data_IF_460907860293
#
_entry.id   IF_460907860293
#
_cell.length_a   1.000
_cell.length_b   1.000
_cell.length_c   1.000
_cell.angle_alpha   90.00
_cell.angle_beta   90.00
_cell.angle_gamma   90.00
#
_symmetry.space_group_name_H-M   'P 1'
#
loop_
_entity.id
_entity.type
_entity.pdbx_description
1 polymer ?
#
# COMPACT_ATOMS: atom_id res chain seq x y z
N UNK A 1 -5.83 -14.41 43.66
CA UNK A 1 -5.61 -15.56 42.87
C UNK A 1 -5.91 -16.92 42.40
N UNK A 2 -6.94 -16.38 41.26
CA UNK A 2 -7.93 -17.76 40.20
C UNK A 2 -7.33 -17.40 39.21
N UNK A 3 -7.20 -16.49 38.32
CA UNK A 3 -7.32 -16.17 36.81
C UNK A 3 -6.03 -16.93 36.55
N UNK A 4 -5.01 -18.34 36.57
CA UNK A 4 -4.14 -18.58 36.38
C UNK A 4 -4.67 -19.84 35.96
N UNK A 5 -5.09 -20.12 36.92
CA UNK A 5 -5.88 -21.80 36.40
C UNK A 5 -6.70 -22.27 35.57
N UNK A 6 -7.56 -21.34 35.19
CA UNK A 6 -8.57 -21.13 34.05
C UNK A 6 -7.85 -20.71 32.73
N UNK A 7 -6.48 -20.08 32.65
CA UNK A 7 -6.01 -19.96 31.27
C UNK A 7 -5.49 -20.75 31.12
N UNK A 8 -4.74 -21.71 31.70
CA UNK A 8 -3.84 -23.09 31.76
C UNK A 8 -4.98 -24.10 30.76
N UNK A 9 -6.39 -24.36 31.81
CA UNK A 9 -7.32 -24.98 30.97
C UNK A 9 -7.78 -24.83 29.63
N UNK A 10 -7.81 -23.55 29.18
CA UNK A 10 -8.08 -22.84 28.18
C UNK A 10 -6.80 -23.33 27.19
N UNK A 11 -5.66 -23.28 27.42
CA UNK A 11 -4.44 -23.69 26.59
C UNK A 11 -4.12 -24.93 26.63
N UNK A 12 -4.80 -26.16 26.83
CA UNK A 12 -4.51 -27.67 27.44
C UNK A 12 -6.15 -28.16 26.24
N UNK A 13 -6.94 -27.56 26.27
CA UNK A 13 -8.30 -27.20 25.65
C UNK A 13 -7.75 -27.01 23.99
N UNK A 14 -7.52 -25.67 24.15
CA UNK A 14 -6.90 -25.40 22.73
C UNK A 14 -5.68 -26.33 21.72
N UNK A 15 -5.33 -27.01 22.81
CA UNK A 15 -3.62 -28.17 22.11
C UNK A 15 -4.51 -29.34 21.67
N UNK A 16 -5.47 -29.83 22.02
CA UNK A 16 -6.29 -31.03 21.98
C UNK A 16 -7.42 -30.38 20.45
N UNK A 17 -7.37 -29.81 20.74
CA UNK A 17 -8.34 -29.25 19.35
C UNK A 17 -7.70 -28.88 18.52
N UNK A 18 -6.19 -28.27 18.63
CA UNK A 18 -5.08 -28.53 17.08
C UNK A 18 -5.12 -29.50 17.13
N UNK A 19 -4.51 -30.76 17.91
CA UNK A 19 -3.97 -31.47 17.68
C UNK A 19 -5.01 -33.02 16.91
N UNK A 20 -6.67 -32.59 17.38
CA UNK A 20 -7.74 -33.25 16.63
C UNK A 20 -7.88 -33.01 15.37
N UNK A 21 -7.88 -31.55 14.96
CA UNK A 21 -7.64 -31.03 13.57
C UNK A 21 -6.52 -31.18 12.79
N UNK A 22 -5.30 -31.01 13.34
CA UNK A 22 -4.09 -31.35 12.49
C UNK A 22 -4.29 -33.29 12.16
N UNK A 23 -4.95 -34.45 13.01
CA UNK A 23 -5.32 -35.30 12.53
C UNK A 23 -6.58 -35.72 11.83
N UNK A 24 -7.48 -34.70 11.80
CA UNK A 24 -8.58 -34.67 10.96
C UNK A 24 -8.32 -34.52 9.46
N UNK A 25 -7.29 -33.18 9.19
CA UNK A 25 -6.68 -32.53 8.06
C UNK A 25 -5.79 -33.64 7.18
N UNK A 26 -5.74 -34.49 7.90
CA UNK A 26 -5.04 -35.96 7.06
C UNK A 26 -5.27 -35.81 5.60
N UNK A 27 -4.21 -35.05 4.78
CA UNK A 27 -4.53 -34.98 3.33
C UNK A 27 -4.18 -33.43 2.51
N UNK A 28 -4.41 -32.18 3.86
CA UNK A 28 -4.64 -30.93 3.51
C UNK A 28 -2.79 -30.93 2.86
N UNK A 29 -2.60 -29.60 2.42
CA UNK A 29 -1.08 -28.91 2.89
C UNK A 29 -0.58 -29.19 4.26
N UNK A 30 0.51 -29.01 4.43
CA UNK A 30 1.26 -28.46 6.03
C UNK A 30 0.92 -26.90 6.52
N UNK A 31 0.72 -26.28 5.12
CA UNK A 31 0.97 -24.83 5.41
C UNK A 31 -0.97 -24.63 6.06
N UNK A 32 -1.86 -25.21 5.18
CA UNK A 32 -3.23 -25.56 4.97
C UNK A 32 -3.47 -26.29 6.42
N UNK A 33 -3.38 -27.49 6.63
CA UNK A 33 -3.79 -28.26 7.72
C UNK A 33 -3.25 -27.48 9.45
N UNK A 34 -2.26 -26.58 9.50
CA UNK A 34 -1.96 -25.43 10.44
C UNK A 34 -2.65 -24.24 10.46
N UNK A 35 -2.99 -23.85 9.44
CA UNK A 35 -4.44 -22.84 9.32
C UNK A 35 -5.07 -23.33 9.73
N UNK A 36 -5.91 -24.10 9.22
CA UNK A 36 -7.34 -24.71 9.98
C UNK A 36 -7.03 -25.41 11.32
N UNK A 37 -5.66 -25.52 11.97
CA UNK A 37 -5.89 -26.17 13.17
C UNK A 37 -5.55 -24.69 14.13
N UNK A 38 -5.07 -23.56 13.94
CA UNK A 38 -5.14 -22.78 14.35
C UNK A 38 -6.60 -22.02 14.19
N UNK A 39 -7.22 -22.03 13.17
CA UNK A 39 -8.86 -21.36 13.62
C UNK A 39 -9.23 -21.73 13.94
N UNK A 40 -9.52 -23.77 14.37
CA UNK A 40 -10.52 -24.50 15.23
C UNK A 40 -10.13 -23.63 16.64
N UNK A 41 -8.76 -23.98 16.95
CA UNK A 41 -8.14 -23.49 18.34
C UNK A 41 -8.36 -22.00 18.55
N UNK A 42 -9.17 -21.06 17.72
CA UNK A 42 -8.85 -19.58 18.52
C UNK A 42 -10.40 -19.43 19.21
N UNK A 43 -10.28 -19.00 20.35
CA UNK A 43 -11.01 -18.41 21.03
C UNK A 43 -11.90 -20.02 22.01
N UNK A 44 -11.17 -20.60 22.33
CA UNK A 44 -11.94 -21.40 23.14
C UNK A 44 -11.12 -21.57 24.28
N UNK A 45 -12.88 -21.74 25.48
CA UNK A 45 -12.32 -21.55 26.67
C UNK A 45 -11.71 -23.02 27.39
N UNK A 46 -11.30 -23.09 28.77
CA UNK A 46 -10.71 -24.32 29.19
C UNK A 46 -11.89 -25.50 29.40
N UNK A 47 -13.14 -25.11 28.43
CA UNK A 47 -13.76 -26.62 28.46
C UNK A 47 -13.70 -26.88 26.71
N UNK A 48 -13.16 -26.45 26.29
CA UNK A 48 -13.14 -26.12 24.71
C UNK A 48 -14.31 -25.72 24.01
N UNK A 49 -15.40 -25.06 24.50
CA UNK A 49 -16.20 -23.87 24.00
C UNK A 49 -16.24 -22.93 23.04
N UNK A 50 -16.48 -22.94 21.76
CA UNK A 50 -15.88 -21.17 21.27
C UNK A 50 -16.69 -19.91 21.71
N UNK A 51 -16.14 -19.40 22.65
CA UNK A 51 -16.71 -18.04 22.70
C UNK A 51 -16.61 -17.05 21.89
N UNK A 52 -17.45 -16.13 21.83
CA UNK A 52 -17.39 -15.25 20.88
C UNK A 52 -16.57 -13.98 21.15
N UNK A 53 -15.21 -14.62 20.77
CA UNK A 53 -13.78 -13.78 20.78
C UNK A 53 -14.29 -12.11 20.49
N UNK A 54 -13.47 -11.33 20.69
CA UNK A 54 -13.07 -9.43 20.52
C UNK A 54 -13.72 -9.54 19.43
N UNK A 55 -15.13 -8.73 19.05
CA UNK A 55 -15.73 -8.44 17.84
C UNK A 55 -14.65 -8.39 16.88
N UNK A 56 -15.69 -8.68 16.30
CA UNK A 56 -14.91 -8.67 14.37
C UNK A 56 -14.55 -7.69 14.04
N UNK A 57 -14.77 -6.49 14.43
CA UNK A 57 -14.09 -4.76 14.49
C UNK A 57 -13.06 -4.86 15.54
N UNK A 58 -12.63 -5.58 16.06
CA UNK A 58 -11.61 -4.94 17.56
C UNK A 58 -10.46 -6.21 16.67
N UNK A 59 -10.73 -6.94 16.11
CA UNK A 59 -9.85 -8.63 15.59
C UNK A 59 -9.60 -7.65 14.02
N UNK A 60 -9.97 -6.98 13.16
CA UNK A 60 -9.90 -5.91 12.19
C UNK A 60 -8.92 -4.99 12.44
N UNK A 61 -9.44 -4.09 13.49
CA UNK A 61 -8.04 -3.46 14.29
C UNK A 61 -6.85 -4.25 14.49
N UNK A 62 -6.89 -5.20 15.21
CA UNK A 62 -5.69 -5.53 16.10
C UNK A 62 -4.75 -6.32 14.57
N UNK A 63 -5.33 -6.80 13.43
CA UNK A 63 -4.60 -7.30 12.30
C UNK A 63 -4.16 -6.46 11.66
N UNK A 64 -4.80 -5.02 11.39
CA UNK A 64 -4.14 -3.57 10.98
C UNK A 64 -2.56 -3.25 11.67
N UNK A 65 -2.98 -3.57 13.20
CA UNK A 65 -2.01 -3.22 14.13
C UNK A 65 -0.98 -3.99 13.67
N UNK A 66 -1.31 -5.64 13.41
CA UNK A 66 -0.36 -6.02 13.39
C UNK A 66 0.40 -6.05 11.57
N UNK A 67 -0.06 -5.80 11.10
CA UNK A 67 0.21 -5.77 10.09
C UNK A 67 0.84 -4.48 9.55
N UNK A 68 0.85 -3.23 10.28
CA UNK A 68 1.70 -2.36 10.83
C UNK A 68 3.31 -2.58 11.32
N UNK A 69 3.31 -3.76 12.28
CA UNK A 69 4.03 -4.24 13.33
C UNK A 69 5.16 -4.84 12.68
N UNK A 70 4.42 -5.93 11.55
CA UNK A 70 5.36 -7.03 10.57
C UNK A 70 5.45 -6.67 9.29
N UNK A 71 4.66 -5.24 9.03
CA UNK A 71 5.33 -4.39 8.05
C UNK A 71 6.69 -4.16 8.10
N UNK A 72 8.19 -4.71 7.72
CA UNK A 72 9.39 -4.33 7.64
C UNK A 72 9.77 -3.57 6.71
N UNK A 73 8.71 -2.61 5.83
CA UNK A 73 8.74 -1.62 5.24
C UNK A 73 9.58 -0.76 5.83
N UNK A 74 10.71 -0.22 5.48
CA UNK A 74 11.61 0.80 5.93
C UNK A 74 10.99 1.84 5.63
N UNK A 75 10.96 2.53 6.90
CA UNK A 75 10.03 4.05 6.90
C UNK A 75 10.45 4.78 5.52
N UNK A 76 9.13 5.29 4.87
CA UNK A 76 9.61 5.78 3.38
C UNK A 76 10.30 6.82 3.83
N UNK A 77 11.72 6.97 3.84
CA UNK A 77 12.63 8.02 3.48
C UNK A 77 12.09 9.50 2.71
N UNK A 78 10.85 9.80 3.01
CA UNK A 78 10.69 11.17 2.27
C UNK A 78 11.38 12.25 2.83
N UNK A 79 12.68 12.48 1.48
CA UNK A 79 13.42 13.26 1.70
C UNK A 79 14.98 12.87 0.35
N UNK A 80 15.15 11.80 0.17
CA UNK A 80 16.18 11.09 -0.91
C UNK A 80 15.67 11.04 -2.47
N UNK A 81 15.67 12.20 -3.12
CA UNK A 81 15.29 12.41 -4.38
C UNK A 81 16.58 11.62 -4.97
N UNK A 82 16.61 10.28 -5.53
CA UNK A 82 17.70 9.34 -6.20
C UNK A 82 17.99 10.21 -7.46
N UNK A 83 17.47 11.06 -7.69
CA UNK A 83 17.48 11.97 -9.21
C UNK A 83 18.05 13.69 -9.16
N UNK A 84 19.35 13.82 -8.02
CA UNK A 84 20.34 14.65 -8.14
C UNK A 84 20.14 15.34 -9.83
N UNK A 85 19.44 15.78 -10.90
CA UNK A 85 19.17 16.27 -11.90
C UNK A 85 19.65 17.52 -11.36
N UNK A 86 21.20 18.05 -11.32
CA UNK A 86 21.67 19.16 -11.16
C UNK A 86 20.26 20.46 -11.35
N UNK A 87 19.85 20.60 -10.30
CA UNK A 87 18.79 21.50 -10.06
C UNK A 87 19.50 23.18 -10.52
N UNK A 88 19.28 23.43 -12.06
CA UNK A 88 19.72 24.61 -12.83
C UNK A 88 19.19 25.45 -11.93
N UNK A 89 20.22 26.44 -11.26
CA UNK A 89 19.88 27.30 -10.14
C UNK A 89 18.76 27.63 -9.05
N UNK A 90 19.22 27.51 -8.23
CA UNK A 90 17.83 28.02 -6.63
C UNK A 90 17.87 29.60 -7.16
N UNK A 91 17.85 30.10 -8.36
CA UNK A 91 17.33 31.58 -8.33
C UNK A 91 15.66 31.76 -8.64
N UNK A 92 15.46 32.33 -7.46
CA UNK A 92 13.82 32.52 -7.26
C UNK A 92 13.85 33.26 -8.58
N UNK A 93 12.27 32.82 -9.72
CA UNK A 93 11.85 33.43 -10.81
C UNK A 93 10.78 34.33 -10.14
N UNK A 94 11.58 35.58 -11.20
CA UNK A 94 10.72 36.85 -10.78
C UNK A 94 9.32 37.16 -11.10
N UNK A 95 8.31 37.00 -10.21
CA UNK A 95 6.72 37.00 -10.80
C UNK A 95 6.24 37.96 -11.93
N UNK A 96 6.99 39.42 -11.61
CA UNK A 96 7.09 40.45 -12.94
C UNK A 96 7.53 40.34 -14.19
N UNK A 97 9.03 39.55 -14.03
CA UNK A 97 9.32 39.60 -15.93
C UNK A 97 9.74 38.19 -15.85
N UNK A 98 9.31 37.09 -14.91
CA UNK A 98 9.54 35.31 -15.16
C UNK A 98 10.74 35.20 -15.47
N UNK A 99 11.87 36.23 -15.86
CA UNK A 99 13.15 35.87 -15.63
C UNK A 99 14.15 35.41 -14.02
N UNK A 100 14.88 34.29 -13.94
CA UNK A 100 15.72 33.60 -12.48
C UNK A 100 16.80 34.93 -11.86
N UNK A 101 16.81 34.71 -11.06
CA UNK A 101 18.00 35.47 -10.51
C UNK A 101 17.44 36.89 -9.75
N UNK A 102 16.53 37.54 -9.56
CA UNK A 102 16.02 38.31 -8.31
C UNK A 102 14.86 38.46 -7.94
N UNK A 103 14.72 39.00 -6.77
CA UNK A 103 13.16 39.07 -6.75
C UNK A 103 12.34 40.41 -7.25
N UNK A 104 10.84 40.25 -6.75
CA UNK A 104 9.94 41.38 -7.49
C UNK A 104 10.24 42.54 -7.44
N UNK A 105 10.57 42.76 -6.36
CA UNK A 105 11.32 44.29 -5.50
C UNK A 105 12.16 44.72 -6.27
N UNK A 106 13.30 44.54 -6.76
CA UNK A 106 14.90 44.45 -7.27
C UNK A 106 13.99 44.55 -8.81
N UNK A 107 13.19 43.76 -9.30
CA UNK A 107 12.85 43.78 -10.51
C UNK A 107 12.71 45.18 -11.80
N UNK A 108 14.03 45.57 -11.97
CA UNK A 108 13.47 46.66 -13.13
C UNK A 108 13.03 46.69 -14.47
N UNK A 109 12.86 45.45 -14.97
CA UNK A 109 12.07 45.04 -16.43
C UNK A 109 10.50 45.30 -15.82
N UNK A 110 10.13 45.59 -17.18
CA UNK A 110 8.56 45.87 -17.88
C UNK A 110 7.80 44.30 -18.00
N UNK A 111 6.76 44.76 -17.12
CA UNK A 111 5.96 43.54 -16.82
C UNK A 111 5.94 42.55 -18.16
N UNK A 112 6.35 41.74 -18.04
CA UNK A 112 5.37 40.84 -19.30
C UNK A 112 4.02 40.23 -19.12
N UNK A 113 3.36 40.12 -20.09
CA UNK A 113 2.08 39.70 -19.88
C UNK A 113 1.87 38.44 -20.84
N UNK A 114 1.83 37.09 -20.33
CA UNK A 114 2.31 35.67 -21.10
C UNK A 114 0.59 35.38 -20.73
N UNK A 115 -0.13 35.58 -22.10
CA UNK A 115 -1.50 34.68 -22.21
C UNK A 115 -0.79 33.45 -21.70
N UNK A 116 -2.13 32.67 -21.50
CA UNK A 116 -2.29 31.61 -20.84
C UNK A 116 -3.85 30.84 -21.82
N UNK A 117 -3.33 29.92 -23.14
CA UNK A 117 -4.11 29.72 -23.55
C UNK A 117 -5.43 28.62 -23.00
N UNK A 118 -6.63 29.34 -23.64
CA UNK A 118 -8.36 29.04 -22.84
C UNK A 118 -8.37 27.69 -22.69
N UNK A 119 -8.84 27.12 -22.12
CA UNK A 119 -9.41 25.43 -22.06
C UNK A 119 -9.85 25.14 -23.14
N UNK A 120 -10.92 25.97 -24.01
CA UNK A 120 -11.51 26.02 -25.50
C UNK A 120 -10.09 25.68 -26.46
N UNK A 121 -9.14 26.98 -26.37
CA UNK A 121 -8.19 26.43 -27.19
C UNK A 121 -7.32 25.69 -27.17
N UNK A 122 -7.06 24.76 -26.09
CA UNK A 122 -6.14 23.63 -25.90
C UNK A 122 -7.09 22.63 -26.18
N UNK A 123 -8.37 22.42 -26.61
CA UNK A 123 -8.77 21.12 -27.04
C UNK A 123 -8.93 21.35 -28.60
N UNK A 124 -9.29 22.84 -29.25
CA UNK A 124 -9.19 22.93 -30.61
C UNK A 124 -7.31 22.29 -31.00
N UNK A 125 -6.45 22.66 -29.90
CA UNK A 125 -4.72 22.38 -30.65
C UNK A 125 -4.46 21.56 -29.54
N UNK A 126 -4.76 20.28 -29.06
CA UNK A 126 -4.15 19.14 -28.38
C UNK A 126 -2.90 19.59 -28.35
N UNK A 127 -1.50 19.97 -28.61
CA UNK A 127 -0.22 20.74 -28.88
C UNK A 127 -0.66 21.35 -27.57
N UNK A 128 -1.52 22.28 -27.30
CA UNK A 128 -0.89 23.74 -26.84
C UNK A 128 -1.69 22.94 -24.50
N UNK A 129 -1.68 21.58 -24.90
CA UNK A 129 -2.04 21.27 -24.03
C UNK A 129 -0.95 20.57 -22.83
N UNK A 130 -1.32 21.24 -21.56
CA UNK A 130 0.16 20.87 -20.63
C UNK A 130 -0.26 19.38 -20.68
N UNK A 131 0.70 18.63 -20.70
CA UNK A 131 0.80 17.43 -20.30
C UNK A 131 0.65 17.48 -18.60
N UNK A 132 0.34 17.48 -18.30
CA UNK A 132 -0.66 17.04 -16.82
C UNK A 132 0.66 15.70 -16.47
N UNK A 133 1.59 16.07 -15.30
CA UNK A 133 1.86 14.76 -14.51
C UNK A 133 0.87 14.13 -13.88
N UNK A 134 -0.53 13.64 -14.09
CA UNK A 134 -1.21 12.50 -13.90
C UNK A 134 -1.45 11.49 -14.35
N UNK A 135 -0.78 10.62 -14.40
CA UNK A 135 -1.19 9.62 -14.24
C UNK A 135 -0.79 8.76 -12.57
N UNK A 136 -2.38 8.80 -12.04
CA UNK A 136 -2.32 7.84 -10.85
C UNK A 136 -2.67 6.63 -11.09
N UNK A 137 -2.08 5.85 -12.47
CA UNK A 137 -2.61 4.64 -13.24
C UNK A 137 -1.09 4.03 -13.05
N UNK A 138 -0.04 4.39 -12.19
CA UNK A 138 1.11 3.53 -11.57
C UNK A 138 1.41 2.29 -10.33
N UNK A 139 -0.17 2.47 -10.03
CA UNK A 139 0.40 1.36 -9.07
C UNK A 139 -1.16 0.81 -8.87
N UNK A 140 -1.58 -0.05 -10.34
CA UNK A 140 -2.60 -1.05 -10.06
C UNK A 140 -1.41 -2.45 -11.34
N UNK A 141 -1.07 -3.57 -10.20
CA UNK A 141 -0.33 -4.88 -9.85
C UNK A 141 -0.86 -5.61 -11.62
N UNK A 142 -2.28 -5.62 -11.80
CA UNK A 142 -2.82 -6.64 -12.88
C UNK A 142 -2.32 -6.00 -14.15
N UNK A 143 -2.36 -5.07 -14.87
CA UNK A 143 -1.87 -4.33 -16.14
C UNK A 143 -0.78 -4.84 -16.37
N UNK A 144 0.51 -5.64 -15.42
CA UNK A 144 1.80 -5.96 -15.92
C UNK A 144 1.22 -7.83 -16.01
N UNK A 145 0.40 -8.39 -15.12
CA UNK A 145 0.19 -9.51 -15.71
C UNK A 145 -0.41 -9.94 -16.79
N UNK A 146 -1.04 -9.29 -17.38
CA UNK A 146 -1.92 -9.06 -18.34
C UNK A 146 -0.88 -9.29 -19.78
N UNK A 147 0.58 -7.81 -19.97
CA UNK A 147 1.06 -8.03 -20.74
C UNK A 147 1.99 -9.20 -20.92
N UNK A 148 2.67 -9.69 -19.44
CA UNK A 148 2.64 -11.11 -19.78
C UNK A 148 2.48 -12.24 -20.09
N UNK A 149 0.96 -12.04 -20.12
CA UNK A 149 0.46 -13.59 -20.17
C UNK A 149 -0.05 -13.40 -22.09
N UNK A 150 -0.37 -12.41 -22.39
CA UNK A 150 -0.30 -11.94 -23.72
C UNK A 150 1.06 -12.81 -24.93
N UNK A 151 2.48 -12.34 -24.14
CA UNK A 151 3.76 -12.22 -24.86
C UNK A 151 4.18 -13.99 -24.97
N UNK A 152 3.72 -14.32 -22.98
CA UNK A 152 3.60 -16.05 -23.40
C UNK A 152 2.85 -16.95 -24.23
N UNK A 153 1.51 -16.46 -24.25
CA UNK A 153 0.83 -17.00 -25.53
C UNK A 153 1.09 -16.86 -26.93
N UNK A 154 2.16 -15.82 -27.17
CA UNK A 154 2.40 -15.65 -28.66
C UNK A 154 3.67 -16.48 -29.18
N UNK A 155 4.14 -16.27 -27.53
CA UNK A 155 5.54 -17.41 -28.16
C UNK A 155 5.11 -18.67 -28.30
N UNK A 156 3.75 -19.49 -27.84
CA UNK A 156 3.68 -20.45 -27.60
C UNK A 156 3.23 -20.76 -29.37
N UNK A 157 2.67 -20.08 -29.79
CA UNK A 157 2.05 -20.02 -31.47
C UNK A 157 3.41 -20.19 -32.49
N UNK A 158 4.51 -19.70 -32.31
CA UNK A 158 5.55 -19.79 -33.04
C UNK A 158 6.39 -20.90 -33.00
#
# INVERSE_FOLDING_TARGET
>A
MSGKEEKGGAQDAAERIKAATLSAAKGLSRSQAERAAAAAARNVNAYGQKEEGPSRWQERKEAKRQMYLMSTEKQVRLGERKDQKTSMSTATNCQKCFQPGHWTYECKNERVYISRPSRTQQLKNPKLRMRGRVSYDLDNPDIEKEVKVDKNVKKKHQ
#
